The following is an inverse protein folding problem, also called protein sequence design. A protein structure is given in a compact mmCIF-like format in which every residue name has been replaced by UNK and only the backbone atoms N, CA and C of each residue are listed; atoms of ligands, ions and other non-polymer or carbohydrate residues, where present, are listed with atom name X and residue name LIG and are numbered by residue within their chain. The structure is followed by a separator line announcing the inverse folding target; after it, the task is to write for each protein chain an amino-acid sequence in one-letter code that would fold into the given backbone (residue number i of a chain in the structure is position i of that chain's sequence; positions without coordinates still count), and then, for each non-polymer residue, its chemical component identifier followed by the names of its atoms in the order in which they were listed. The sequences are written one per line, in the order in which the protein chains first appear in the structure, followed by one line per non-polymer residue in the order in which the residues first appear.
data_IF_022353826018
#
_entry.id   IF_022353826018
#
_cell.length_a   1.000
_cell.length_b   1.000
_cell.length_c   1.000
_cell.angle_alpha   90.00
_cell.angle_beta   90.00
_cell.angle_gamma   90.00
#
_symmetry.space_group_name_H-M   'P 1'
#
loop_
_entity.id
_entity.type
_entity.pdbx_description
1 polymer ?
#
# COMPACT_ATOMS: atom_id res chain seq x y z
N UNK A 1 -0.45 -19.22 3.34
CA UNK A 1 -0.68 -18.35 3.37
C UNK A 1 0.55 -17.14 2.97
N UNK A 2 -0.13 -16.02 2.52
CA UNK A 2 0.54 -15.11 2.20
C UNK A 2 1.45 -14.06 3.24
N UNK A 3 2.99 -14.22 3.17
CA UNK A 3 3.38 -13.54 4.30
C UNK A 3 3.74 -12.00 4.10
N UNK A 4 3.66 -11.17 5.50
CA UNK A 4 3.64 -9.66 5.51
C UNK A 4 5.22 -9.68 5.62
N UNK A 5 6.36 -9.12 4.76
CA UNK A 5 7.75 -9.10 4.98
C UNK A 5 7.84 -7.81 5.74
N UNK A 6 9.02 -7.93 6.72
CA UNK A 6 9.24 -7.18 7.63
C UNK A 6 9.66 -5.61 7.40
N UNK A 7 9.92 -5.56 6.00
CA UNK A 7 10.22 -4.05 5.10
C UNK A 7 8.85 -2.97 5.71
N UNK A 8 7.45 -3.96 5.41
CA UNK A 8 6.18 -3.48 5.23
C UNK A 8 6.03 -3.33 7.14
N UNK A 9 6.31 -3.60 7.98
CA UNK A 9 6.32 -3.70 9.03
C UNK A 9 7.06 -2.36 10.02
N UNK A 10 8.17 -2.17 8.93
CA UNK A 10 8.97 -1.05 9.34
C UNK A 10 8.29 0.07 8.80
N UNK A 11 7.73 -0.06 7.77
CA UNK A 11 7.09 1.00 6.92
C UNK A 11 5.72 1.70 7.46
N UNK A 12 4.98 1.14 7.80
CA UNK A 12 3.94 1.07 9.09
C UNK A 12 4.55 1.61 10.40
N UNK A 13 5.73 1.28 10.87
CA UNK A 13 5.92 1.95 12.02
C UNK A 13 6.34 2.96 12.02
N UNK A 14 6.89 3.75 10.89
CA UNK A 14 7.52 5.03 10.23
C UNK A 14 6.57 5.84 10.15
N UNK A 15 5.27 5.18 9.27
CA UNK A 15 4.30 6.24 8.81
C UNK A 15 3.10 6.48 10.36
N UNK A 16 3.06 5.38 11.02
CA UNK A 16 2.55 5.84 12.25
C UNK A 16 3.52 6.81 13.64
N UNK A 17 4.66 6.93 13.25
CA UNK A 17 5.26 7.80 14.12
C UNK A 17 5.27 8.91 13.16
N UNK A 18 5.12 9.24 12.38
CA UNK A 18 5.17 10.37 11.83
C UNK A 18 3.95 10.88 12.10
N UNK A 19 2.85 9.66 12.07
CA UNK A 19 1.47 10.48 12.29
C UNK A 19 0.83 11.18 13.55
N UNK A 20 1.44 9.97 14.61
CA UNK A 20 1.31 10.26 15.58
C UNK A 20 2.49 10.01 16.55
N UNK A 21 3.56 10.88 16.54
CA UNK A 21 4.66 11.55 16.99
C UNK A 21 4.93 11.28 18.67
N UNK A 22 5.62 10.93 19.10
CA UNK A 22 5.68 10.45 20.43
C UNK A 22 6.05 12.04 21.37
N UNK A 23 4.43 12.19 22.87
CA UNK A 23 4.10 13.54 23.46
C UNK A 23 5.67 13.87 23.96
N UNK A 24 6.25 12.77 24.71
CA UNK A 24 7.71 12.83 25.27
C UNK A 24 8.82 12.71 24.81
N UNK A 25 8.66 12.08 23.88
CA UNK A 25 10.17 11.68 22.92
C UNK A 25 10.42 10.46 23.09
N UNK A 26 10.13 9.77 23.67
CA UNK A 26 10.39 8.36 24.77
C UNK A 26 9.46 7.49 24.50
N UNK A 27 7.62 7.26 24.65
CA UNK A 27 6.44 6.97 24.66
C UNK A 27 5.86 6.68 23.18
N UNK A 28 6.28 5.53 23.00
CA UNK A 28 5.16 5.20 21.14
C UNK A 28 4.06 5.20 21.42
N UNK A 29 3.41 5.45 20.18
CA UNK A 29 1.95 5.16 20.26
C UNK A 29 1.34 3.80 20.56
N UNK A 30 0.13 3.52 20.67
CA UNK A 30 -0.17 1.84 20.53
C UNK A 30 -0.47 1.30 19.62
N UNK A 31 0.21 1.76 18.45
CA UNK A 31 -0.08 0.98 16.60
C UNK A 31 1.70 0.54 16.89
N UNK A 32 2.66 1.73 16.76
CA UNK A 32 3.90 2.01 16.95
C UNK A 32 4.12 0.41 17.68
N UNK A 33 3.47 0.29 18.79
CA UNK A 33 3.97 -0.52 20.32
C UNK A 33 3.72 -1.83 19.83
N UNK A 34 2.51 -2.31 18.99
CA UNK A 34 1.57 -3.32 18.73
C UNK A 34 2.44 -3.91 17.53
N UNK A 35 3.46 -2.65 16.68
CA UNK A 35 4.07 -3.36 15.07
C UNK A 35 5.38 -4.09 15.97
N UNK A 36 6.09 -3.16 16.67
CA UNK A 36 7.42 -2.68 17.39
C UNK A 36 7.44 -4.58 18.25
N UNK A 37 6.18 -5.52 18.67
CA UNK A 37 6.32 -6.31 19.00
C UNK A 37 6.48 -7.94 18.06
N UNK A 38 5.71 -7.25 16.77
CA UNK A 38 6.15 -8.37 15.54
C UNK A 38 6.98 -8.02 15.43
N UNK A 39 8.01 -6.83 14.94
CA UNK A 39 9.32 -6.73 14.37
C UNK A 39 10.19 -7.31 15.14
N UNK A 40 10.14 -7.22 16.57
CA UNK A 40 10.94 -7.72 17.87
C UNK A 40 11.04 -9.36 17.24
N UNK A 41 9.89 -9.86 17.26
CA UNK A 41 10.07 -11.44 17.34
C UNK A 41 9.99 -11.68 15.97
N UNK A 42 10.19 -10.94 14.97
CA UNK A 42 11.40 -11.11 13.36
C UNK A 42 12.01 -11.29 13.34
N UNK A 43 13.36 -10.20 14.51
CA UNK A 43 14.55 -10.15 14.72
C UNK A 43 15.26 -10.93 15.39
N UNK A 44 14.26 -11.52 16.59
CA UNK A 44 14.42 -12.28 17.60
C UNK A 44 14.61 -13.97 17.17
N UNK A 45 13.50 -14.13 16.41
CA UNK A 45 14.14 -15.61 15.28
C UNK A 45 14.27 -15.53 14.13
N UNK A 46 15.11 -14.85 13.65
CA UNK A 46 16.03 -14.26 12.51
C UNK A 46 14.85 -14.63 11.19
N UNK A 47 13.76 -14.23 11.34
CA UNK A 47 12.47 -14.64 10.33
C UNK A 47 12.19 -13.34 9.13
N UNK A 48 12.02 -13.35 8.38
CA UNK A 48 11.84 -11.99 7.48
C UNK A 48 10.61 -11.93 6.81
N UNK A 49 9.26 -12.77 7.55
CA UNK A 49 8.07 -12.18 7.26
C UNK A 49 7.52 -12.85 8.57
N UNK A 50 6.32 -12.45 8.93
CA UNK A 50 5.06 -13.00 9.56
C UNK A 50 3.99 -13.77 8.72
N UNK A 51 3.35 -14.23 9.38
CA UNK A 51 1.72 -15.15 8.35
C UNK A 51 0.32 -14.06 8.47
N UNK A 52 0.19 -13.60 8.06
CA UNK A 52 -1.04 -13.03 7.73
C UNK A 52 -2.59 -12.90 8.29
N UNK A 53 -3.08 -14.41 8.63
CA UNK A 53 -4.03 -14.58 9.45
C UNK A 53 -3.61 -15.07 10.81
N UNK A 54 -2.14 -15.39 11.22
CA UNK A 54 -1.99 -15.34 12.86
C UNK A 54 -1.45 -14.01 13.47
N UNK A 55 -0.84 -13.12 12.77
CA UNK A 55 -0.23 -11.68 13.07
C UNK A 55 -1.37 -11.35 14.66
N UNK A 56 -0.83 -10.74 15.33
CA UNK A 56 -1.78 -10.67 16.35
C UNK A 56 -3.01 -8.95 16.17
N UNK A 57 -4.32 -9.12 16.55
CA UNK A 57 -5.43 -8.45 15.72
C UNK A 57 -4.71 -6.52 15.84
N UNK A 58 -3.77 -6.31 16.87
CA UNK A 58 -3.69 -4.78 17.35
C UNK A 58 -2.92 -4.91 16.19
N UNK A 59 -1.74 -5.39 15.80
CA UNK A 59 -0.96 -4.66 14.89
C UNK A 59 -0.91 -5.25 13.49
N UNK A 60 -1.91 -6.48 13.49
CA UNK A 60 -2.90 -6.60 11.95
C UNK A 60 -3.58 -5.05 11.49
N UNK A 61 -4.64 -4.35 12.02
CA UNK A 61 -4.86 -3.06 12.54
C UNK A 61 -3.84 -2.05 12.02
N UNK A 62 -3.34 -1.92 12.92
CA UNK A 62 -2.43 -1.03 12.23
C UNK A 62 -1.51 -0.74 10.91
N UNK A 63 -1.19 -2.12 10.70
CA UNK A 63 -0.64 -2.43 9.61
C UNK A 63 -1.88 -2.37 8.33
N UNK A 64 -2.94 -2.66 8.71
CA UNK A 64 -4.02 -2.66 7.66
C UNK A 64 -3.98 -0.96 7.47
N UNK A 65 -3.82 -0.16 8.57
CA UNK A 65 -4.10 1.20 8.42
C UNK A 65 -2.99 2.12 7.41
N UNK A 66 -1.87 1.17 7.58
CA UNK A 66 -0.99 1.72 7.07
C UNK A 66 -1.41 1.35 5.29
N UNK A 67 -1.28 0.28 5.15
CA UNK A 67 -1.67 -0.72 3.93
C UNK A 67 -2.63 0.25 3.17
N UNK A 68 -3.76 1.00 3.56
CA UNK A 68 -4.74 1.66 3.30
C UNK A 68 -4.43 3.25 2.61
N UNK A 69 -2.95 3.51 3.28
CA UNK A 69 -2.63 4.67 2.74
C UNK A 69 -1.85 4.71 1.44
N UNK A 70 -1.38 3.36 1.16
CA UNK A 70 -0.57 3.08 -0.37
C UNK A 70 -1.13 2.76 -1.50
N UNK A 71 -0.53 2.98 -2.94
CA UNK A 71 -1.42 2.68 -4.11
C UNK A 71 -1.89 1.57 -4.00
N UNK A 72 -2.84 1.09 -4.35
CA UNK A 72 -3.46 -0.53 -4.44
C UNK A 72 -2.81 -1.25 -5.33
N UNK A 73 -2.86 -0.51 -6.72
CA UNK A 73 -2.45 -1.41 -8.00
C UNK A 73 -1.10 -1.00 -8.70
N UNK A 74 -0.21 -1.73 -9.08
CA UNK A 74 0.53 -0.59 -9.96
C UNK A 74 0.72 -0.59 -11.27
N UNK A 75 -0.37 -0.48 -11.50
CA UNK A 75 -0.87 -0.59 -13.09
C UNK A 75 -1.07 1.38 -13.59
N UNK A 76 0.08 1.39 -15.01
CA UNK A 76 0.26 2.61 -15.76
C UNK A 76 -0.71 2.64 -16.90
N UNK A 77 -1.76 1.83 -17.32
CA UNK A 77 -2.74 1.59 -17.93
C UNK A 77 -2.03 1.44 -19.59
N UNK A 78 -1.22 0.72 -19.22
CA UNK A 78 -0.43 0.33 -20.26
C UNK A 78 -0.19 -1.48 -20.36
N UNK A 79 -0.56 -2.22 -20.49
CA UNK A 79 -1.15 -3.51 -20.37
C UNK A 79 -0.47 -4.28 -22.31
N UNK A 80 0.73 -5.10 -21.43
CA UNK A 80 1.45 -6.21 -22.62
C UNK A 80 0.99 -7.48 -22.27
N UNK A 81 0.21 -7.79 -21.10
CA UNK A 81 -0.36 -9.48 -21.19
C UNK A 81 -1.52 -9.48 -21.66
N UNK A 82 -2.23 -8.62 -22.62
CA UNK A 82 -3.42 -8.47 -22.79
C UNK A 82 -3.03 -8.71 -24.57
N UNK A 83 -1.88 -8.35 -24.88
CA UNK A 83 -0.96 -8.68 -26.38
C UNK A 83 -0.70 -10.09 -26.23
N UNK A 84 -0.29 -11.21 -25.03
CA UNK A 84 0.22 -12.26 -25.10
C UNK A 84 1.49 -12.37 -23.93
N UNK A 85 2.18 -11.23 -23.61
CA UNK A 85 3.22 -11.33 -22.97
C UNK A 85 2.60 -12.06 -21.16
N UNK A 86 3.50 -12.91 -20.51
CA UNK A 86 3.18 -13.58 -19.57
C UNK A 86 3.91 -12.44 -18.31
N UNK A 87 4.52 -11.55 -18.23
CA UNK A 87 4.53 -10.13 -17.38
C UNK A 87 4.28 -9.32 -18.00
N UNK A 88 3.43 -8.16 -17.38
CA UNK A 88 3.15 -6.71 -18.14
C UNK A 88 4.60 -6.23 -18.02
N UNK A 89 4.67 -5.55 -19.19
CA UNK A 89 5.85 -4.84 -19.37
C UNK A 89 5.47 -3.66 -18.46
N UNK A 90 4.49 -2.87 -18.55
CA UNK A 90 3.60 -1.94 -18.22
C UNK A 90 3.86 -1.77 -16.53
N UNK A 91 3.23 -2.73 -15.96
CA UNK A 91 3.95 -3.00 -14.66
C UNK A 91 4.57 -4.05 -14.00
N UNK A 92 4.92 -4.81 -14.30
CA UNK A 92 5.59 -5.69 -13.93
C UNK A 92 4.76 -7.25 -12.81
N UNK A 93 3.50 -7.12 -12.97
CA UNK A 93 2.68 -8.04 -12.33
C UNK A 93 2.12 -9.07 -13.65
N UNK A 94 2.44 -10.65 -13.01
CA UNK A 94 1.87 -11.69 -13.95
C UNK A 94 1.19 -11.85 -14.74
N UNK A 95 0.74 -12.45 -15.45
CA UNK A 95 -1.01 -12.14 -16.39
C UNK A 95 -1.89 -12.48 -14.93
N UNK A 96 -1.78 -14.01 -14.45
CA UNK A 96 -2.75 -14.38 -13.25
C UNK A 96 -3.02 -13.01 -12.23
N UNK A 97 -1.57 -12.49 -12.02
CA UNK A 97 -1.36 -11.46 -10.72
C UNK A 97 -2.31 -10.14 -11.41
N UNK A 98 -2.84 -9.69 -12.44
CA UNK A 98 -3.68 -8.95 -13.46
C UNK A 98 -4.58 -9.26 -13.41
N UNK A 99 -5.40 -10.54 -13.83
CA UNK A 99 -6.53 -11.10 -13.12
C UNK A 99 -7.05 -11.40 -12.25
N UNK A 100 -6.49 -11.79 -11.39
CA UNK A 100 -6.84 -12.32 -10.02
C UNK A 100 -6.46 -10.88 -8.89
N UNK A 101 -5.75 -9.75 -9.38
CA UNK A 101 -5.56 -8.26 -8.40
C UNK A 101 -6.75 -7.92 -7.17
N UNK A 102 -7.86 -8.25 -7.96
CA UNK A 102 -9.40 -7.95 -6.92
C UNK A 102 -9.68 -8.94 -5.54
N UNK A 103 -9.30 -9.89 -5.88
CA UNK A 103 -9.25 -10.89 -4.80
C UNK A 103 -8.03 -11.33 -4.21
N UNK A 104 -6.67 -11.24 -4.86
CA UNK A 104 -5.97 -10.83 -3.94
C UNK A 104 -5.84 -10.73 -2.21
N UNK A 105 -5.36 -11.20 -1.20
CA UNK A 105 -5.30 -10.50 -0.20
C UNK A 105 -4.28 -9.28 0.36
N UNK A 106 -3.98 -8.18 0.82
CA UNK A 106 -3.38 -7.21 1.40
C UNK A 106 -1.74 -8.07 1.31
N UNK A 107 -1.35 -8.80 1.92
CA UNK A 107 -0.13 -9.64 2.18
C UNK A 107 0.10 -10.05 0.65
N UNK A 108 -0.76 -10.46 0.11
CA UNK A 108 -0.75 -11.14 -1.44
C UNK A 108 0.02 -9.82 -2.58
N UNK A 109 -1.12 -9.02 -2.52
CA UNK A 109 -0.80 -7.80 -3.39
C UNK A 109 0.71 -7.24 -2.97
N UNK A 110 1.30 -7.02 -1.30
CA UNK A 110 2.35 -6.74 -1.19
C UNK A 110 3.61 -7.41 -1.28
N UNK A 111 3.18 -8.91 -0.87
CA UNK A 111 4.39 -9.68 -2.07
C UNK A 111 4.63 -9.25 -3.57
N UNK A 112 3.87 -9.12 -4.15
CA UNK A 112 3.78 -8.42 -5.77
C UNK A 112 4.62 -7.36 -5.62
N UNK A 113 3.82 -6.14 -5.24
CA UNK A 113 4.69 -4.84 -4.85
C UNK A 113 6.00 -5.50 -4.52
N UNK A 114 6.32 -5.74 -3.65
CA UNK A 114 8.07 -6.11 -3.21
C UNK A 114 8.69 -6.50 -4.54
N UNK A 115 8.00 -7.91 -5.25
CA UNK A 115 8.97 -7.99 -5.95
C UNK A 115 9.52 -7.16 -7.49
N UNK A 116 7.82 -6.71 -7.94
CA UNK A 116 8.21 -5.25 -8.88
C UNK A 116 9.43 -4.48 -8.86
N UNK A 117 9.25 -4.14 -7.41
CA UNK A 117 10.16 -2.61 -6.87
C UNK A 117 11.21 -2.97 -7.12
N UNK A 118 11.55 -4.00 -6.40
CA UNK A 118 13.32 -4.72 -6.23
C UNK A 118 13.73 -5.44 -7.94
N UNK A 119 12.95 -5.66 -8.76
CA UNK A 119 13.20 -6.21 -9.89
C UNK A 119 13.50 -4.65 -10.73
N UNK A 120 12.34 -3.99 -10.63
CA UNK A 120 12.46 -2.32 -11.47
C UNK A 120 12.53 -2.67 -12.89
N UNK A 121 12.32 -3.61 -13.34
CA UNK A 121 12.35 -3.77 -15.34
C UNK A 121 10.93 -3.06 -16.09
N UNK A 122 10.04 -3.14 -15.16
CA UNK A 122 9.11 -2.71 -15.65
C UNK A 122 8.83 -0.88 -16.37
N UNK A 123 8.11 -0.73 -16.88
CA UNK A 123 8.19 0.42 -17.78
C UNK A 123 7.62 1.38 -16.74
N UNK A 124 6.84 1.19 -15.64
CA UNK A 124 6.52 2.20 -14.53
C UNK A 124 7.58 3.00 -13.51
N UNK A 125 8.91 2.03 -13.80
CA UNK A 125 10.04 2.60 -13.52
C UNK A 125 11.33 3.05 -14.21
N UNK A 126 11.17 3.22 -15.20
CA UNK A 126 12.03 3.64 -15.99
C UNK A 126 11.07 4.88 -17.51
N UNK A 127 10.78 4.18 -18.64
CA UNK A 127 10.69 4.71 -19.34
C UNK A 127 9.25 5.14 -19.23
N UNK A 128 8.03 4.79 -18.55
CA UNK A 128 6.61 5.75 -18.43
C UNK A 128 6.55 6.00 -16.58
N UNK A 129 7.34 6.67 -16.40
CA UNK A 129 7.66 6.49 -14.82
C UNK A 129 6.44 7.81 -14.37
N UNK A 130 6.59 8.71 -14.92
CA UNK A 130 5.61 9.85 -14.83
C UNK A 130 4.01 9.18 -14.80
N UNK A 131 3.70 8.25 -15.78
CA UNK A 131 2.44 7.64 -15.61
C UNK A 131 2.22 6.84 -14.30
N UNK A 132 3.32 6.60 -13.31
CA UNK A 132 3.18 6.02 -12.64
C UNK A 132 2.49 6.95 -11.39
N UNK A 133 3.63 8.02 -11.01
CA UNK A 133 3.08 9.20 -10.57
C UNK A 133 1.78 10.08 -10.59
N UNK A 134 1.29 9.96 -12.00
CA UNK A 134 0.27 10.75 -12.39
C UNK A 134 -1.00 9.66 -11.70
N UNK A 135 -1.26 8.40 -11.72
CA UNK A 135 -1.78 6.86 -11.27
C UNK A 135 -2.24 7.12 -9.74
N UNK A 136 -0.72 7.38 -9.35
CA UNK A 136 -0.87 7.02 -7.42
C UNK A 136 -1.13 8.68 -6.60
N UNK A 137 -1.09 9.64 -7.91
CA UNK A 137 -1.44 11.07 -7.37
C UNK A 137 -3.03 11.05 -7.65
N UNK A 138 -3.74 10.44 -8.54
CA UNK A 138 -5.47 9.95 -8.79
C UNK A 138 -6.31 9.61 -7.68
N UNK A 139 -5.17 8.33 -7.31
CA UNK A 139 -5.34 7.29 -6.31
C UNK A 139 -5.98 7.93 -5.05
N UNK A 140 -4.36 8.84 -4.31
CA UNK A 140 -4.70 9.50 -3.42
C UNK A 140 -5.19 10.70 -2.86
N UNK A 141 -5.62 11.48 -4.66
CA UNK A 141 -7.05 12.07 -4.63
C UNK A 141 -8.42 11.52 -4.04
N UNK A 142 -8.51 10.71 -4.93
CA UNK A 142 -9.79 9.97 -4.36
C UNK A 142 -10.11 9.29 -3.04
N UNK A 143 -8.36 8.99 -2.79
CA UNK A 143 -8.90 8.34 -1.04
C UNK A 143 -8.96 9.82 0.01
N UNK A 144 -9.32 11.04 -0.67
CA UNK A 144 -9.38 11.94 0.42
C UNK A 144 -10.68 12.15 0.58
N UNK A 145 -11.27 12.35 1.82
CA UNK A 145 -12.75 12.64 1.75
C UNK A 145 -13.16 14.17 1.51
N UNK A 146 -13.11 14.53 0.32
CA UNK A 146 -13.67 15.34 0.10
C UNK A 146 -13.37 17.12 -0.08
N UNK A 147 -12.72 17.56 -0.98
CA UNK A 147 -12.83 19.23 -0.67
C UNK A 147 -13.45 19.67 -2.31
N UNK A 148 -14.47 18.48 -3.16
CA UNK A 148 -14.67 18.82 -4.30
C UNK A 148 -16.24 18.81 -4.14
N UNK A 149 -17.16 19.16 -3.57
CA UNK A 149 -18.79 19.25 -2.86
C UNK A 149 -18.84 21.07 -4.01
N UNK A 150 -19.39 20.80 -4.88
CA UNK A 150 -19.77 22.26 -5.42
C UNK A 150 -20.67 22.68 -4.07
N UNK A 151 -20.50 23.90 -4.14
CA UNK A 151 -21.50 24.22 -2.81
C UNK A 151 -22.71 24.37 -4.17
N UNK A 152 -23.89 24.39 -3.04
CA UNK A 152 -25.33 24.14 -3.99
C UNK A 152 -25.53 25.36 -3.34
N UNK A 153 -26.15 26.26 -5.08
CA UNK A 153 -26.42 27.31 -5.35
C UNK A 153 -27.56 27.91 -4.21
N UNK A 154 -27.84 29.13 -3.83
CA UNK A 154 -28.91 29.58 -2.73
C UNK A 154 -29.89 30.03 -3.43
N UNK A 155 -31.10 29.38 -2.79
CA UNK A 155 -32.53 29.64 -3.39
C UNK A 155 -32.36 30.95 -4.01
N UNK A 156 -33.40 31.12 -5.09
CA UNK A 156 -33.61 32.49 -5.19
C UNK A 156 -34.86 33.33 -4.66
N UNK A 157 -34.36 34.62 -4.26
CA UNK A 157 -35.44 35.31 -3.29
C UNK A 157 -36.50 35.80 -4.05
N UNK A 158 -37.65 35.23 -3.36
CA UNK A 158 -39.03 35.51 -3.99
C UNK A 158 -39.07 37.15 -3.75
N UNK A 159 -39.66 37.67 -4.22
CA UNK A 159 -40.04 39.58 -4.73
C UNK A 159 -41.91 38.67 -4.17
#
# INVERSE_FOLDING_TARGET
MAGIHITDIESAINWWRERSPSPDGITACAEVRALAEVYALLVYYHESECDEATMPPKAKAAWLAWYASTPDAPCIAICSTSQGDDICKGCGRTFDEVQHWPALSPAAKRTTWRRITMEATAWRFNRYAERAHEVDATAARAASPGEDAPAASPPPTAA
#
